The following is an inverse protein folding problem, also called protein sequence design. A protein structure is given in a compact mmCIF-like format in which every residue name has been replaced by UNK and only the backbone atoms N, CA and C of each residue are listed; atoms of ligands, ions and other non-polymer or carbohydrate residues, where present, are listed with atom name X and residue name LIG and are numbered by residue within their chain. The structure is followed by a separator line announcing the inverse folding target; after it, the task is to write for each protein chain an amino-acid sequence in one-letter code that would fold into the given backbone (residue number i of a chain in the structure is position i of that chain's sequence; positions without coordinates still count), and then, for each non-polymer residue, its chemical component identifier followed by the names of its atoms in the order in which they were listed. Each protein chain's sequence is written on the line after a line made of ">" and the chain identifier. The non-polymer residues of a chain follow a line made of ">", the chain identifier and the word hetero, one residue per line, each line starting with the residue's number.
data_IF_887231763189
#
_entry.id   IF_887231763189
#
_cell.length_a   1.000
_cell.length_b   1.000
_cell.length_c   1.000
_cell.angle_alpha   90.00
_cell.angle_beta   90.00
_cell.angle_gamma   90.00
#
_symmetry.space_group_name_H-M   'P 1'
#
loop_
_entity.id
_entity.type
_entity.pdbx_description
1 polymer ?
#
# COMPACT_ATOMS: atom_id res chain seq x y z
N UNK A 1 30.06 8.99 -59.71
CA UNK A 1 30.95 10.02 -59.00
C UNK A 1 30.02 11.54 -58.75
N UNK A 2 29.96 11.74 -57.16
CA UNK A 2 30.00 11.46 -55.63
C UNK A 2 29.24 11.89 -55.30
N UNK A 3 29.16 11.39 -53.66
CA UNK A 3 28.48 11.95 -52.67
C UNK A 3 29.74 13.16 -52.00
N UNK A 4 29.32 13.47 -50.80
CA UNK A 4 29.01 12.84 -49.56
C UNK A 4 28.17 13.49 -48.35
N UNK A 5 28.37 12.83 -46.98
CA UNK A 5 28.10 13.14 -45.86
C UNK A 5 26.63 13.53 -45.29
N UNK A 6 25.99 12.76 -44.28
CA UNK A 6 26.39 12.51 -43.63
C UNK A 6 24.96 11.67 -42.32
N UNK A 7 25.14 11.32 -41.14
CA UNK A 7 24.20 10.47 -40.59
C UNK A 7 23.38 11.42 -39.37
N UNK A 8 21.66 11.46 -39.79
CA UNK A 8 21.32 12.01 -38.25
C UNK A 8 20.44 10.49 -37.77
N UNK A 9 21.51 10.83 -36.91
CA UNK A 9 20.21 10.03 -35.82
C UNK A 9 19.00 10.04 -34.66
N UNK A 10 17.93 9.43 -35.45
CA UNK A 10 17.18 9.91 -34.66
C UNK A 10 16.89 9.25 -33.20
N UNK A 11 17.41 9.78 -32.54
CA UNK A 11 17.02 9.67 -30.70
C UNK A 11 15.53 9.47 -30.79
N UNK A 12 14.71 8.16 -30.94
CA UNK A 12 13.13 8.11 -29.89
C UNK A 12 12.93 8.30 -28.55
N UNK A 13 12.47 9.08 -28.66
CA UNK A 13 12.13 9.85 -27.34
C UNK A 13 11.19 9.01 -26.10
N UNK A 14 11.97 8.37 -25.16
CA UNK A 14 11.17 8.00 -24.37
C UNK A 14 10.05 8.41 -23.73
N UNK A 15 9.11 8.02 -23.69
CA UNK A 15 7.95 8.79 -22.67
C UNK A 15 8.71 9.00 -20.81
N UNK A 16 9.13 10.68 -21.16
CA UNK A 16 9.42 10.46 -19.53
C UNK A 16 7.89 10.23 -18.32
N UNK A 17 8.41 9.95 -16.77
CA UNK A 17 7.33 9.70 -16.05
C UNK A 17 6.42 11.69 -16.08
N UNK A 18 5.42 11.14 -16.07
CA UNK A 18 4.30 12.09 -16.01
C UNK A 18 4.32 13.10 -14.92
N UNK A 19 4.35 14.19 -15.16
CA UNK A 19 4.81 15.42 -14.29
C UNK A 19 3.64 15.97 -13.68
N UNK A 20 3.53 15.41 -12.26
CA UNK A 20 2.28 15.75 -11.67
C UNK A 20 2.31 17.47 -11.86
N UNK A 21 1.59 18.00 -11.89
CA UNK A 21 1.26 19.32 -11.71
C UNK A 21 1.60 19.51 -10.19
N UNK A 22 2.33 21.19 -10.04
CA UNK A 22 1.82 21.38 -8.74
C UNK A 22 0.79 21.72 -7.72
N UNK A 23 0.14 21.07 -7.30
CA UNK A 23 -1.35 21.30 -6.91
C UNK A 23 -1.46 22.46 -5.69
N UNK A 24 -0.01 22.78 -4.85
CA UNK A 24 -0.09 23.75 -3.41
C UNK A 24 -0.25 22.77 -2.11
N UNK A 25 -1.02 21.64 -2.27
CA UNK A 25 -1.03 20.96 -0.99
C UNK A 25 0.34 20.74 -0.82
N UNK A 26 -0.13 20.84 1.05
CA UNK A 26 1.22 20.71 1.74
C UNK A 26 1.46 18.54 1.72
N UNK A 27 3.31 18.45 1.47
CA UNK A 27 3.79 17.29 1.97
C UNK A 27 3.90 16.42 3.25
N UNK A 28 3.23 15.54 3.16
CA UNK A 28 3.48 14.78 4.19
C UNK A 28 4.11 13.34 4.30
N UNK A 29 5.26 12.93 5.16
CA UNK A 29 5.81 11.43 5.11
C UNK A 29 5.51 10.51 5.60
N UNK A 30 5.21 9.36 4.99
CA UNK A 30 5.29 7.24 5.40
C UNK A 30 5.77 6.76 5.03
N UNK A 31 6.06 6.04 5.80
CA UNK A 31 7.22 4.27 5.40
C UNK A 31 6.06 3.36 5.28
N UNK A 32 6.69 2.19 4.24
CA UNK A 32 6.11 0.98 4.06
C UNK A 32 7.34 0.18 4.09
N UNK A 33 7.34 -1.01 4.46
CA UNK A 33 7.85 -2.23 4.09
C UNK A 33 7.60 -2.82 3.14
N UNK A 34 7.92 -3.10 1.78
CA UNK A 34 7.15 -4.01 0.75
C UNK A 34 8.60 -5.65 1.08
N UNK A 35 7.96 -6.23 1.72
CA UNK A 35 8.75 -7.65 1.64
C UNK A 35 8.26 -8.52 0.28
N UNK A 36 8.77 -8.21 -0.44
CA UNK A 36 8.30 -9.54 -1.54
C UNK A 36 8.31 -10.79 -0.60
N UNK A 37 7.19 -11.97 -1.47
CA UNK A 37 7.26 -12.54 -0.93
C UNK A 37 8.23 -14.28 -0.88
N UNK A 38 9.39 -13.08 -1.50
CA UNK A 38 10.63 -14.54 -1.75
C UNK A 38 11.86 -13.72 -1.32
N UNK A 39 11.72 -12.99 -1.07
CA UNK A 39 12.84 -11.65 0.09
C UNK A 39 12.86 -11.90 1.56
N UNK A 40 11.94 -12.30 2.15
CA UNK A 40 11.63 -12.57 3.63
C UNK A 40 12.91 -13.15 4.06
N UNK A 41 13.73 -12.59 4.84
CA UNK A 41 14.75 -13.02 5.64
C UNK A 41 13.75 -14.04 6.83
N UNK A 42 13.77 -15.24 7.47
CA UNK A 42 13.35 -15.36 8.66
C UNK A 42 13.17 -14.53 9.92
N UNK A 43 13.68 -13.47 9.40
CA UNK A 43 13.47 -12.07 10.63
C UNK A 43 12.62 -11.10 10.50
N UNK A 44 11.81 -11.47 9.63
CA UNK A 44 10.59 -10.07 9.11
C UNK A 44 9.35 -11.01 9.36
N UNK A 45 8.71 -10.81 10.68
CA UNK A 45 8.04 -11.36 10.74
C UNK A 45 6.72 -10.86 9.86
N UNK A 46 6.13 -11.97 8.63
CA UNK A 46 5.36 -11.51 7.52
C UNK A 46 4.25 -12.59 8.31
N UNK A 47 3.14 -12.09 8.79
CA UNK A 47 1.57 -13.04 9.31
C UNK A 47 1.04 -12.65 8.06
N UNK A 48 0.77 -13.01 6.96
CA UNK A 48 -0.20 -13.01 6.04
C UNK A 48 -1.62 -13.40 5.79
N UNK A 49 -2.13 -13.10 5.07
CA UNK A 49 -3.48 -13.50 5.62
C UNK A 49 -4.58 -13.33 4.14
N UNK A 50 -5.86 -13.53 4.42
CA UNK A 50 -6.53 -13.42 3.39
C UNK A 50 -8.22 -12.20 4.50
N UNK A 51 -8.43 -11.29 3.83
CA UNK A 51 -9.38 -10.82 4.30
C UNK A 51 -10.34 -10.53 3.10
N UNK A 52 -11.70 -10.07 3.49
CA UNK A 52 -12.43 -9.16 2.69
C UNK A 52 -12.79 -8.01 2.65
N UNK A 53 -12.55 -6.76 1.87
CA UNK A 53 -12.72 -5.50 1.63
C UNK A 53 -14.05 -5.32 0.97
N UNK A 54 -14.67 -4.78 1.29
CA UNK A 54 -16.57 -4.75 0.45
C UNK A 54 -17.11 -6.47 -0.16
N UNK A 55 -17.04 -6.95 0.24
CA UNK A 55 -16.91 -8.67 -0.02
C UNK A 55 -15.82 -9.01 -0.93
N UNK A 56 -14.99 -8.39 -1.53
CA UNK A 56 -14.05 -8.79 -2.28
C UNK A 56 -12.41 -9.49 -1.63
N UNK A 57 -12.25 -10.85 -2.10
CA UNK A 57 -11.51 -11.72 -1.30
C UNK A 57 -9.65 -10.91 -1.79
N UNK A 58 -9.09 -10.34 -1.00
CA UNK A 58 -7.82 -9.39 -0.55
C UNK A 58 -6.58 -10.48 0.58
N UNK A 59 -5.45 -10.55 -0.24
CA UNK A 59 -4.52 -10.57 0.13
C UNK A 59 -3.62 -9.94 1.05
N UNK A 60 -3.82 -9.92 2.51
CA UNK A 60 -3.25 -8.99 3.42
C UNK A 60 -2.04 -9.47 4.27
N UNK A 61 -1.30 -8.21 3.76
CA UNK A 61 0.29 -7.94 4.98
C UNK A 61 -0.01 -7.25 6.22
N UNK A 62 -0.54 -7.60 7.41
CA UNK A 62 0.10 -7.06 8.76
C UNK A 62 1.75 -6.87 8.67
N UNK A 63 1.48 -5.16 8.80
CA UNK A 63 3.34 -4.44 8.52
C UNK A 63 3.49 -3.95 9.59
N UNK A 64 3.88 -4.11 10.83
CA UNK A 64 4.38 -2.81 11.55
C UNK A 64 6.04 -1.95 11.56
N UNK A 65 6.14 -2.31 10.09
CA UNK A 65 7.04 -1.39 9.22
C UNK A 65 6.12 -0.12 8.99
N UNK A 66 4.99 -0.20 8.23
CA UNK A 66 4.04 0.35 7.67
C UNK A 66 4.04 1.74 8.59
N UNK A 67 3.71 2.41 8.63
CA UNK A 67 3.28 3.91 9.26
C UNK A 67 1.74 4.14 9.29
N UNK A 68 1.38 3.78 7.87
CA UNK A 68 -0.11 3.66 8.04
C UNK A 68 -1.01 2.40 7.25
N UNK A 69 -2.26 2.37 6.71
CA UNK A 69 -2.50 1.12 5.88
C UNK A 69 -2.62 1.47 4.54
N UNK A 70 -2.53 0.80 3.32
CA UNK A 70 -2.19 0.32 2.38
C UNK A 70 -3.43 -0.44 1.25
N UNK A 71 -3.38 0.19 0.31
CA UNK A 71 -4.47 -0.92 -0.57
C UNK A 71 -4.21 -0.57 -1.95
N UNK A 72 -4.26 -1.65 -2.73
CA UNK A 72 -3.36 -1.71 -3.98
C UNK A 72 -4.17 -1.24 -5.01
N UNK A 73 -3.56 -0.52 -6.07
CA UNK A 73 -4.80 0.46 -6.89
C UNK A 73 -5.35 -0.35 -8.28
N UNK A 74 -4.80 -1.58 -7.90
CA UNK A 74 -5.02 -2.91 -8.88
C UNK A 74 -6.29 -3.54 -8.23
N UNK A 75 -6.47 -3.42 -7.12
CA UNK A 75 -7.55 -4.14 -6.65
C UNK A 75 -8.54 -3.17 -5.78
N UNK A 76 -8.05 -1.84 -5.49
CA UNK A 76 -8.94 -0.85 -5.49
C UNK A 76 -9.70 -0.30 -6.89
N UNK A 77 -9.51 -0.51 -8.13
CA UNK A 77 -10.01 -0.43 -8.98
C UNK A 77 -11.49 -1.80 -9.52
N UNK A 78 -11.57 -2.85 -8.36
CA UNK A 78 -12.10 -3.68 -7.72
C UNK A 78 -12.87 -3.31 -7.69
N UNK A 79 -13.22 -2.36 -6.60
CA UNK A 79 -14.19 -1.81 -5.88
C UNK A 79 -15.00 -0.99 -6.22
N UNK A 80 -16.58 -0.67 -6.30
CA UNK A 80 -17.36 -0.22 -6.87
C UNK A 80 -17.68 0.85 -6.11
N UNK A 81 -15.91 1.43 -5.72
CA UNK A 81 -16.42 3.08 -4.63
C UNK A 81 -15.45 4.02 -4.90
N UNK A 82 -15.49 4.92 -5.03
CA UNK A 82 -14.03 5.94 -5.10
C UNK A 82 -13.41 6.37 -3.74
N UNK A 83 -12.37 6.60 -4.14
CA UNK A 83 -11.30 7.06 -3.13
C UNK A 83 -11.54 8.83 -2.87
N UNK A 84 -11.99 8.70 -1.53
CA UNK A 84 -11.58 10.27 -0.81
C UNK A 84 -10.18 11.19 -1.20
N UNK A 85 -10.08 12.28 -1.73
CA UNK A 85 -8.96 13.17 -2.00
C UNK A 85 -8.56 14.09 -0.38
N UNK A 86 -6.87 13.82 0.07
CA UNK A 86 -6.49 13.91 0.85
C UNK A 86 -6.33 15.59 0.72
N UNK A 87 -6.23 16.02 2.19
CA UNK A 87 -5.94 17.52 2.24
C UNK A 87 -4.52 17.64 2.05
N UNK A 88 -3.47 17.11 2.04
CA UNK A 88 -2.32 17.07 1.28
C UNK A 88 -1.66 15.65 0.71
N UNK A 89 -0.32 15.85 0.15
CA UNK A 89 -0.11 14.80 -0.85
C UNK A 89 0.69 13.49 0.05
N UNK A 90 0.42 12.19 0.34
CA UNK A 90 1.94 11.36 1.22
C UNK A 90 2.67 11.09 0.60
N UNK A 91 3.90 11.41 0.49
CA UNK A 91 5.59 10.93 0.21
C UNK A 91 5.42 9.40 1.19
N UNK A 92 4.93 8.72 0.71
CA UNK A 92 4.76 7.33 0.67
C UNK A 92 7.24 6.44 0.61
N UNK A 93 7.77 6.13 1.58
CA UNK A 93 9.34 5.87 0.97
C UNK A 93 8.72 3.99 1.14
N UNK A 94 9.45 3.53 -0.40
CA UNK A 94 9.85 2.20 -0.30
C UNK A 94 11.02 1.86 0.50
N UNK A 95 11.52 0.37 0.59
CA UNK A 95 12.71 0.01 1.19
C UNK A 95 13.97 -0.15 0.08
N UNK A 96 13.47 -0.30 -1.12
CA UNK A 96 14.36 -0.11 -2.36
C UNK A 96 15.18 1.42 -2.43
N UNK A 97 14.56 2.17 -1.47
CA UNK A 97 14.95 3.66 -1.67
C UNK A 97 14.31 4.76 -2.16
N UNK A 98 13.14 4.16 -3.27
CA UNK A 98 12.32 4.85 -4.04
C UNK A 98 11.26 5.50 -3.10
N UNK A 99 10.59 6.84 -3.95
CA UNK A 99 9.42 6.88 -3.14
C UNK A 99 7.85 7.44 -4.00
N UNK A 100 6.74 6.90 -3.50
CA UNK A 100 5.82 6.89 -3.95
C UNK A 100 4.93 8.23 -3.58
N UNK A 101 3.68 8.92 -4.37
CA UNK A 101 3.13 10.10 -3.93
C UNK A 101 1.47 9.59 -3.97
N UNK A 102 0.76 9.85 -3.25
CA UNK A 102 -0.22 9.88 -3.60
C UNK A 102 -1.42 11.06 -2.65
N UNK A 103 -2.53 11.48 -3.07
CA UNK A 103 -3.57 11.97 -2.19
C UNK A 103 -4.71 11.26 -2.08
N UNK A 104 -4.70 10.00 -2.46
CA UNK A 104 -5.92 9.18 -2.64
C UNK A 104 -6.19 8.15 -1.29
N UNK A 105 -7.02 8.49 -0.65
CA UNK A 105 -7.55 7.42 0.17
C UNK A 105 -8.86 6.66 0.40
N UNK A 106 -9.56 5.76 0.71
CA UNK A 106 -10.83 5.15 1.31
C UNK A 106 -10.74 5.13 2.93
N UNK A 107 -11.56 6.10 3.24
CA UNK A 107 -11.55 6.09 5.13
C UNK A 107 -12.72 5.25 4.99
N UNK A 108 -12.58 4.88 6.35
CA UNK A 108 -13.51 3.85 6.82
C UNK A 108 -14.18 2.54 6.13
N UNK A 109 -13.07 1.85 5.60
CA UNK A 109 -13.37 0.72 4.54
C UNK A 109 -13.66 -0.49 5.87
N UNK A 110 -14.74 -0.97 5.32
CA UNK A 110 -15.32 -2.28 6.16
C UNK A 110 -14.55 -3.65 5.49
N UNK A 111 -13.61 -3.75 6.58
CA UNK A 111 -13.20 -5.24 6.33
C UNK A 111 -13.22 -6.10 6.96
N UNK A 112 -13.77 -7.85 6.36
CA UNK A 112 -14.41 -8.97 7.20
C UNK A 112 -12.58 -9.20 7.94
N UNK A 113 -12.72 -9.79 8.95
CA UNK A 113 -11.61 -10.66 9.07
C UNK A 113 -12.35 -11.70 9.71
N UNK A 114 -12.05 -12.56 9.48
CA UNK A 114 -12.80 -14.09 9.90
C UNK A 114 -14.18 -14.27 10.09
N UNK A 115 -14.68 -13.15 9.25
CA UNK A 115 -16.22 -13.12 9.79
C UNK A 115 -16.64 -11.70 10.50
N UNK A 116 -15.27 -10.89 11.20
CA UNK A 116 -15.94 -9.82 11.65
C UNK A 116 -15.67 -8.74 10.83
N UNK A 117 -16.75 -8.08 10.99
CA UNK A 117 -16.13 -6.27 10.38
C UNK A 117 -15.36 -5.23 11.37
N UNK A 118 -14.38 -4.76 10.35
CA UNK A 118 -13.39 -4.41 11.16
C UNK A 118 -12.98 -3.12 9.87
N UNK A 119 -12.37 -1.73 10.43
CA UNK A 119 -12.56 -0.65 10.08
C UNK A 119 -11.02 -0.15 9.64
N UNK A 120 -10.96 0.44 8.68
CA UNK A 120 -9.50 1.20 7.81
C UNK A 120 -9.76 2.14 7.17
N UNK A 121 -8.53 2.95 7.50
CA UNK A 121 -8.62 3.83 6.11
C UNK A 121 -7.53 3.72 5.37
N UNK A 122 -7.52 3.68 3.92
CA UNK A 122 -6.70 2.63 3.47
C UNK A 122 -6.08 3.37 2.16
N UNK A 123 -4.71 3.87 2.14
CA UNK A 123 -4.31 4.82 1.10
C UNK A 123 -3.84 4.10 0.29
N UNK A 124 -4.40 4.79 -1.40
CA UNK A 124 -4.17 4.34 -2.73
C UNK A 124 -2.45 3.92 -3.05
N UNK A 125 -2.12 2.64 -2.99
CA UNK A 125 -0.68 3.15 -3.35
C UNK A 125 -0.53 1.47 -5.02
N UNK A 126 0.34 1.92 -5.88
CA UNK A 126 0.76 0.62 -6.67
C UNK A 126 1.67 -0.12 -5.58
N UNK A 127 1.19 -0.74 -5.19
CA UNK A 127 2.07 -2.13 -4.48
C UNK A 127 1.01 -3.16 -5.19
N UNK A 128 1.97 -4.56 -5.26
CA UNK A 128 2.27 -5.75 -6.38
C UNK A 128 1.81 -6.71 -5.65
N UNK A 129 2.49 -6.91 -4.09
CA UNK A 129 2.71 -8.20 -4.13
C UNK A 129 1.52 -8.71 -2.60
N UNK A 130 0.81 -7.44 -2.20
CA UNK A 130 -0.51 -7.96 -1.67
C UNK A 130 -1.12 -7.01 -2.22
N UNK A 131 -2.85 -7.11 -1.62
CA UNK A 131 -3.78 -6.21 -1.99
C UNK A 131 -3.95 -5.18 -0.94
N UNK A 132 -3.78 -5.45 0.42
CA UNK A 132 -3.74 -4.76 1.30
C UNK A 132 -2.54 -4.84 2.04
N UNK A 133 -1.99 -3.60 2.92
CA UNK A 133 -1.24 -3.48 3.82
C UNK A 133 -1.92 -2.90 5.20
N UNK A 134 -1.78 -3.73 6.10
CA UNK A 134 -2.25 -3.13 7.28
C UNK A 134 -1.26 -2.60 8.39
N UNK A 135 -0.65 -1.00 8.69
CA UNK A 135 0.09 -0.53 8.92
C UNK A 135 0.01 -0.31 10.39
N UNK A 136 0.41 0.53 11.10
CA UNK A 136 0.68 0.96 12.83
C UNK A 136 -0.74 1.63 12.75
N UNK A 137 -0.91 2.25 12.09
CA UNK A 137 -2.50 3.19 12.27
C UNK A 137 -3.66 2.34 12.47
N UNK A 138 -3.66 1.27 11.37
CA UNK A 138 -4.46 0.18 12.02
C UNK A 138 -4.52 -0.91 13.38
N UNK A 139 -3.12 -1.48 13.17
CA UNK A 139 -2.52 -1.98 13.97
C UNK A 139 -2.76 -1.94 15.45
N UNK A 140 -2.28 -0.56 15.87
CA UNK A 140 -2.19 -0.13 16.84
C UNK A 140 -3.75 0.12 17.59
N UNK A 141 -4.62 0.71 16.41
CA UNK A 141 -6.20 0.71 16.31
C UNK A 141 -6.66 -0.60 17.36
N UNK A 142 -6.65 -1.65 16.71
CA UNK A 142 -7.31 -2.76 17.20
C UNK A 142 -6.01 -3.88 18.41
N UNK A 143 -4.98 -3.02 19.11
CA UNK A 143 -4.24 -3.47 19.99
C UNK A 143 -3.18 -4.55 19.16
N UNK A 144 -3.37 -4.93 18.34
CA UNK A 144 -2.63 -6.40 17.18
C UNK A 144 -1.30 -6.86 18.02
N UNK A 145 -1.43 -8.15 18.67
CA UNK A 145 -0.22 -8.64 18.94
C UNK A 145 0.15 -9.81 18.36
N UNK A 146 1.04 -9.47 17.11
CA UNK A 146 1.86 -10.57 16.01
C UNK A 146 2.84 -11.20 17.34
N UNK A 147 2.28 -12.98 17.10
CA UNK A 147 3.31 -13.89 17.31
C UNK A 147 4.54 -14.39 16.39
N UNK A 148 5.50 -13.82 15.96
CA UNK A 148 6.55 -13.47 14.95
C UNK A 148 6.97 -15.42 14.51
N UNK A 149 7.25 -16.17 15.83
CA UNK A 149 7.49 -17.10 15.60
C UNK A 149 6.72 -18.26 14.90
N UNK A 150 5.25 -18.15 15.79
CA UNK A 150 4.13 -19.20 15.26
C UNK A 150 3.40 -18.61 14.67
N UNK A 151 4.15 -17.37 13.77
CA UNK A 151 3.29 -16.81 12.99
C UNK A 151 1.64 -16.68 12.75
N UNK A 152 1.46 -16.10 14.13
CA UNK A 152 -0.23 -15.42 14.57
C UNK A 152 -0.09 -13.95 14.71
N UNK A 153 -1.42 -13.85 14.12
CA UNK A 153 -2.12 -12.05 14.62
C UNK A 153 -3.28 -12.48 15.28
N UNK A 154 -3.04 -11.91 16.82
CA UNK A 154 -4.08 -11.69 17.57
C UNK A 154 -4.42 -10.35 17.61
N UNK A 155 -5.36 -9.96 17.72
CA UNK A 155 -6.60 -8.61 17.64
C UNK A 155 -7.51 -8.59 18.56
N UNK A 156 -7.72 -6.96 19.18
CA UNK A 156 -8.73 -6.88 20.38
C UNK A 156 -9.52 -6.09 19.57
N UNK A 157 -10.59 -6.33 19.59
CA UNK A 157 -12.03 -5.52 19.32
C UNK A 157 -12.14 -3.93 20.26
N UNK A 158 -12.92 -3.23 19.92
CA UNK A 158 -12.90 -2.39 20.98
C UNK A 158 -14.04 -2.97 22.16
N UNK A 159 -14.74 -4.07 21.82
CA UNK A 159 -15.63 -4.92 22.50
C UNK A 159 -15.09 -5.77 23.57
N UNK A 160 -13.47 -5.44 23.37
CA UNK A 160 -12.50 -6.28 24.29
C UNK A 160 -12.55 -8.26 23.67
N UNK A 161 -13.56 -8.14 22.53
CA UNK A 161 -13.29 -9.62 22.17
C UNK A 161 -11.47 -9.78 21.55
N UNK A 162 -10.70 -10.77 21.74
CA UNK A 162 -9.82 -11.17 20.95
C UNK A 162 -10.43 -11.89 19.73
N UNK A 163 -9.85 -11.76 18.55
CA UNK A 163 -9.64 -12.56 16.92
C UNK A 163 -8.45 -12.52 16.87
#
# INVERSE_FOLDING_TARGET
>A
MTAPTGPASGSGSVPGPSQWRDTGKGIVKGRVFILTQTEVPESTSVVGGTIYVYGFSARVLMDSGASHSFIASRFASCLNVFPDCMPYVLDVRTPTGGSMRTDSVYRGCEISMAGVPVYADLIVLPIHDFDVILGMDWLSAYRAYMDCYNKTVDFCLPDGTTI
#
